data_IF_943456763118
#
_entry.id   IF_943456763118
#
_cell.length_a   1.000
_cell.length_b   1.000
_cell.length_c   1.000
_cell.angle_alpha   90.00
_cell.angle_beta   90.00
_cell.angle_gamma   90.00
#
_symmetry.space_group_name_H-M   'P 1'
#
loop_
_entity.id
_entity.type
_entity.pdbx_description
1 polymer ?
#
# COMPACT_ATOMS: atom_id res chain seq x y z
N UNK A 1 -11.57 5.68 32.76
CA UNK A 1 -12.62 6.29 31.38
C UNK A 1 -12.30 4.64 30.89
N UNK A 2 -11.67 4.10 30.78
CA UNK A 2 -11.05 2.63 30.35
C UNK A 2 -12.46 1.19 31.21
N UNK A 3 -12.29 1.57 32.34
CA UNK A 3 -13.18 0.91 33.17
C UNK A 3 -15.05 1.32 33.08
N UNK A 4 -15.01 2.60 33.13
CA UNK A 4 -16.76 3.02 32.60
C UNK A 4 -17.27 2.51 31.56
N UNK A 5 -16.72 2.51 30.42
CA UNK A 5 -16.49 1.83 28.93
C UNK A 5 -16.93 0.25 29.01
N UNK A 6 -16.08 0.12 29.64
CA UNK A 6 -16.16 -1.64 29.78
C UNK A 6 -17.40 -2.15 30.10
N UNK A 7 -17.70 -1.52 31.80
CA UNK A 7 -18.46 -2.08 32.22
C UNK A 7 -20.33 -0.88 32.02
N UNK A 8 -19.77 -0.04 31.17
CA UNK A 8 -20.96 0.57 30.56
C UNK A 8 -21.78 1.07 31.17
N UNK A 9 -20.76 2.05 32.38
CA UNK A 9 -21.27 3.00 32.94
C UNK A 9 -21.06 4.47 32.56
N UNK A 10 -22.56 4.95 32.04
CA UNK A 10 -22.68 6.01 31.16
C UNK A 10 -22.39 7.20 32.39
N UNK A 11 -22.91 7.50 33.27
CA UNK A 11 -22.53 8.50 34.18
C UNK A 11 -21.45 8.21 34.62
N UNK A 12 -20.70 7.50 34.99
CA UNK A 12 -19.33 7.75 35.36
C UNK A 12 -18.56 8.34 33.83
N UNK A 13 -18.94 7.73 32.36
CA UNK A 13 -18.18 8.29 31.71
C UNK A 13 -18.19 10.12 31.31
N UNK A 14 -19.50 10.86 31.41
CA UNK A 14 -19.93 12.07 31.67
C UNK A 14 -19.30 12.80 32.65
N UNK A 15 -19.22 12.52 33.87
CA UNK A 15 -18.29 12.57 34.59
C UNK A 15 -17.28 13.03 34.46
N UNK A 16 -16.64 12.11 33.98
CA UNK A 16 -14.98 11.90 33.41
C UNK A 16 -14.58 12.56 32.48
N UNK A 17 -15.74 12.92 31.48
CA UNK A 17 -15.47 14.29 29.94
C UNK A 17 -15.55 15.72 30.83
N UNK A 18 -16.82 15.77 31.93
CA UNK A 18 -16.75 16.99 32.42
C UNK A 18 -15.31 17.36 33.57
N UNK A 19 -14.89 16.43 33.92
CA UNK A 19 -13.54 16.25 35.10
C UNK A 19 -12.52 16.81 33.49
N UNK A 20 -12.73 16.93 32.48
CA UNK A 20 -11.14 17.75 31.62
C UNK A 20 -10.92 16.08 30.89
N UNK A 21 -11.49 15.08 30.60
CA UNK A 21 -11.01 13.83 30.27
C UNK A 21 -11.38 13.80 28.78
N UNK A 22 -10.45 14.18 27.74
CA UNK A 22 -10.41 14.14 26.58
C UNK A 22 -10.88 12.85 25.90
N UNK A 23 -11.59 12.66 25.25
CA UNK A 23 -11.86 11.74 24.31
C UNK A 23 -10.96 11.24 23.37
N UNK A 24 -10.49 12.45 22.45
CA UNK A 24 -9.77 12.20 21.16
C UNK A 24 -8.64 12.03 21.80
N UNK A 25 -7.74 12.70 23.12
CA UNK A 25 -6.86 11.73 23.65
C UNK A 25 -6.81 10.43 24.16
N UNK A 26 -8.21 10.14 24.33
CA UNK A 26 -8.21 8.78 25.20
C UNK A 26 -8.28 7.68 24.50
N UNK A 27 -8.87 7.68 23.25
CA UNK A 27 -9.36 6.60 22.43
C UNK A 27 -7.95 6.49 21.44
N UNK A 28 -6.96 6.20 21.60
CA UNK A 28 -5.65 5.97 20.89
C UNK A 28 -5.99 4.49 19.70
N UNK A 29 -4.95 4.38 19.09
CA UNK A 29 -4.84 3.11 18.45
C UNK A 29 -5.31 1.80 19.14
N UNK A 30 -3.95 1.82 20.10
CA UNK A 30 -4.07 0.22 21.62
C UNK A 30 -4.96 0.45 21.97
N UNK A 31 -5.85 1.76 22.75
CA UNK A 31 -7.15 1.77 23.80
C UNK A 31 -8.08 0.98 22.75
N UNK A 32 -8.18 1.89 21.79
CA UNK A 32 -9.79 1.14 20.81
C UNK A 32 -9.58 -0.48 20.94
N UNK A 33 -8.23 -1.04 20.28
CA UNK A 33 -8.15 -2.58 20.48
C UNK A 33 -8.20 -2.99 21.63
N UNK A 34 -8.01 -2.27 23.12
CA UNK A 34 -8.26 -3.25 24.24
C UNK A 34 -9.87 -3.00 23.95
N UNK A 35 -10.20 -2.10 23.99
CA UNK A 35 -12.00 -1.41 24.13
C UNK A 35 -12.59 -2.66 23.17
N UNK A 36 -12.22 -2.63 21.91
CA UNK A 36 -12.79 -4.04 21.17
C UNK A 36 -12.75 -5.63 21.56
N UNK A 37 -11.53 -5.97 22.12
CA UNK A 37 -10.71 -7.47 23.09
C UNK A 37 -11.50 -7.18 24.35
N UNK A 38 -11.65 -6.41 24.71
CA UNK A 38 -12.19 -6.72 26.10
C UNK A 38 -14.11 -6.96 26.51
N UNK A 39 -14.78 -6.93 25.83
CA UNK A 39 -15.73 -7.77 26.05
C UNK A 39 -15.84 -9.35 25.63
N UNK A 40 -15.62 -10.03 26.85
CA UNK A 40 -15.66 -11.12 26.52
C UNK A 40 -16.19 -12.56 26.37
N UNK A 41 -17.73 -11.99 25.16
CA UNK A 41 -18.28 -12.64 24.65
C UNK A 41 -18.85 -11.46 23.65
N UNK A 42 -18.48 -11.17 22.44
CA UNK A 42 -18.73 -10.90 20.96
C UNK A 42 -18.53 -11.56 20.19
N UNK A 43 -19.58 -13.17 20.47
CA UNK A 43 -19.49 -13.85 19.14
C UNK A 43 -19.60 -13.49 18.05
N UNK A 44 -20.79 -12.47 18.16
CA UNK A 44 -20.91 -11.84 16.77
C UNK A 44 -19.89 -11.38 15.90
N UNK A 45 -19.03 -10.31 16.47
CA UNK A 45 -18.10 -9.77 15.55
C UNK A 45 -16.68 -11.25 15.39
N UNK A 46 -16.48 -12.13 16.28
CA UNK A 46 -15.45 -12.69 16.06
C UNK A 46 -16.45 -13.48 14.88
N UNK A 47 -17.57 -14.14 14.94
CA UNK A 47 -18.15 -14.83 13.41
C UNK A 47 -17.80 -13.97 12.37
N UNK A 48 -17.91 -12.89 12.09
CA UNK A 48 -18.17 -11.72 11.33
C UNK A 48 -17.06 -11.64 10.68
N UNK A 49 -15.70 -11.97 11.72
CA UNK A 49 -14.23 -11.51 11.43
C UNK A 49 -13.72 -12.97 10.66
N UNK A 50 -14.54 -13.91 11.10
CA UNK A 50 -14.03 -15.26 10.13
C UNK A 50 -14.63 -15.41 8.90
N UNK A 51 -15.71 -15.12 8.52
CA UNK A 51 -16.97 -14.96 7.72
C UNK A 51 -16.15 -14.55 6.43
N UNK A 52 -15.17 -12.99 6.91
CA UNK A 52 -14.63 -11.45 5.96
C UNK A 52 -13.48 -12.53 5.72
N UNK A 53 -12.51 -12.98 6.87
CA UNK A 53 -11.46 -13.85 6.45
C UNK A 53 -11.00 -15.30 5.64
N UNK A 54 -13.01 -16.05 5.55
CA UNK A 54 -12.78 -16.90 5.44
C UNK A 54 -11.59 -18.05 5.71
N UNK A 55 -11.47 -18.08 6.74
CA UNK A 55 -10.60 -18.82 7.60
C UNK A 55 -10.68 -19.18 8.90
N UNK A 56 -10.08 -20.22 9.51
CA UNK A 56 -9.97 -20.55 10.61
C UNK A 56 -9.19 -19.60 12.08
N UNK A 57 -9.74 -19.11 12.55
CA UNK A 57 -9.05 -18.43 13.44
C UNK A 57 -8.91 -19.20 14.95
N UNK A 58 -7.25 -18.40 15.32
CA UNK A 58 -6.61 -19.65 16.83
C UNK A 58 -8.07 -19.16 17.64
N UNK A 59 -8.30 -20.18 19.14
CA UNK A 59 -8.88 -19.58 19.98
C UNK A 59 -8.61 -18.73 20.68
N UNK A 60 -7.28 -18.00 20.80
CA UNK A 60 -7.22 -16.78 21.71
C UNK A 60 -7.06 -15.79 20.23
N UNK A 61 -7.53 -15.83 19.62
CA UNK A 61 -7.27 -14.50 18.23
C UNK A 61 -7.69 -13.34 18.83
N UNK A 62 -6.82 -12.35 18.87
CA UNK A 62 -7.11 -10.78 19.06
C UNK A 62 -7.28 -10.07 17.94
N UNK A 63 -8.81 -9.41 17.50
CA UNK A 63 -9.00 -8.72 17.23
C UNK A 63 -8.19 -7.44 16.76
N UNK A 64 -7.53 -7.29 15.31
CA UNK A 64 -6.95 -6.24 15.17
C UNK A 64 -8.42 -5.04 14.67
N UNK A 65 -7.70 -3.58 14.69
CA UNK A 65 -8.85 -2.55 14.32
C UNK A 65 -8.62 -3.13 12.47
N UNK A 66 -7.69 -3.63 12.30
CA UNK A 66 -7.32 -4.13 10.39
C UNK A 66 -8.64 -4.97 10.06
N UNK A 67 -8.77 -6.06 10.62
CA UNK A 67 -10.00 -7.62 10.99
C UNK A 67 -11.56 -6.19 11.57
N UNK A 68 -11.49 -5.85 12.09
CA UNK A 68 -12.73 -4.92 12.51
C UNK A 68 -12.87 -3.62 11.28
N UNK A 69 -12.07 -3.06 10.61
CA UNK A 69 -12.50 -1.95 9.39
C UNK A 69 -13.07 -3.32 8.40
N UNK A 70 -12.00 -4.14 7.93
CA UNK A 70 -12.84 -5.05 7.05
C UNK A 70 -14.32 -5.60 7.36
N UNK A 71 -14.87 -5.71 8.73
CA UNK A 71 -16.05 -6.17 8.86
C UNK A 71 -17.15 -5.05 8.92
N UNK A 72 -16.41 -3.65 9.20
CA UNK A 72 -17.46 -2.34 8.80
C UNK A 72 -17.34 -2.23 7.25
N UNK A 73 -16.61 -2.86 6.68
CA UNK A 73 -16.61 -2.65 5.37
C UNK A 73 -17.64 -3.56 4.27
N UNK A 74 -17.52 -4.95 4.90
CA UNK A 74 -18.54 -6.10 4.74
C UNK A 74 -20.57 -5.69 4.91
N UNK A 75 -20.73 -5.11 6.07
CA UNK A 75 -21.32 -4.73 6.64
C UNK A 75 -22.35 -3.35 6.16
N UNK A 76 -21.48 -2.45 5.31
CA UNK A 76 -21.94 -1.64 4.35
C UNK A 76 -21.70 -1.62 2.80
N UNK A 77 -21.61 -3.23 2.56
CA UNK A 77 -21.83 -3.87 1.03
C UNK A 77 -20.48 -3.54 0.47
N UNK A 78 -19.60 -3.06 1.17
CA UNK A 78 -18.18 -3.02 0.49
C UNK A 78 -17.96 -1.68 -0.61
N UNK A 79 -18.67 -1.26 -0.47
CA UNK A 79 -18.82 0.62 -1.34
C UNK A 79 -18.06 1.32 -0.43
N UNK A 80 -18.68 1.20 1.32
CA UNK A 80 -17.82 2.30 1.66
C UNK A 80 -16.59 1.99 2.20
N UNK A 81 -15.18 2.81 1.97
CA UNK A 81 -14.00 2.58 2.92
C UNK A 81 -13.75 2.79 4.16
N UNK A 82 -13.39 1.98 4.88
CA UNK A 82 -13.11 2.30 6.26
C UNK A 82 -11.96 2.82 6.32
N UNK A 83 -11.61 3.60 7.75
CA UNK A 83 -10.86 4.80 8.11
C UNK A 83 -9.42 3.69 8.17
N UNK A 84 -9.61 2.30 9.10
CA UNK A 84 -8.89 1.52 9.38
C UNK A 84 -8.21 0.53 8.13
N UNK A 85 -8.89 0.47 6.80
CA UNK A 85 -8.36 -0.21 6.02
C UNK A 85 -7.66 0.94 5.25
N UNK A 86 -7.75 2.32 4.98
CA UNK A 86 -6.78 3.47 4.15
C UNK A 86 -5.14 2.96 4.05
N UNK A 87 -4.52 2.94 3.57
CA UNK A 87 -3.16 3.17 3.10
C UNK A 87 -2.28 3.96 4.01
N UNK A 88 -2.94 5.01 4.64
CA UNK A 88 -2.17 6.03 5.57
C UNK A 88 -2.74 5.38 7.21
N UNK A 89 -3.60 4.71 7.15
CA UNK A 89 -3.39 4.18 8.94
C UNK A 89 -3.18 2.99 8.70
N UNK A 90 -2.76 2.31 7.68
CA UNK A 90 -2.22 1.20 7.60
C UNK A 90 -0.58 1.07 8.20
N UNK A 91 0.09 2.22 7.37
CA UNK A 91 1.32 2.70 7.96
C UNK A 91 1.48 3.01 8.93
N UNK A 92 0.60 3.80 9.78
CA UNK A 92 1.19 4.31 11.41
C UNK A 92 0.14 2.99 12.14
N UNK A 93 -0.13 2.04 11.73
CA UNK A 93 -0.23 0.77 12.41
C UNK A 93 0.70 0.35 12.66
N UNK A 94 1.34 -0.16 11.38
CA UNK A 94 2.19 -0.80 11.22
C UNK A 94 3.65 -0.56 12.19
N UNK A 95 3.65 0.90 11.60
CA UNK A 95 4.77 1.50 12.30
C UNK A 95 4.37 0.96 14.23
N UNK A 96 3.36 1.69 14.86
CA UNK A 96 3.32 1.12 16.40
C UNK A 96 3.53 -0.42 17.15
N UNK A 97 3.30 -1.05 15.56
CA UNK A 97 3.36 -2.96 16.21
C UNK A 97 4.37 -3.28 15.85
N UNK A 98 5.29 -2.87 15.07
CA UNK A 98 6.76 -3.27 14.43
C UNK A 98 8.04 -2.59 15.23
N UNK A 99 7.86 -1.61 16.21
CA UNK A 99 8.86 -1.51 17.25
C UNK A 99 8.97 -2.06 18.43
N UNK A 100 7.93 -3.08 18.35
CA UNK A 100 8.50 -4.03 19.69
C UNK A 100 9.31 -5.18 18.81
N UNK A 101 9.39 -5.08 17.94
CA UNK A 101 10.78 -6.25 17.21
C UNK A 101 12.20 -5.99 17.38
N UNK A 102 12.36 -4.51 17.19
CA UNK A 102 14.12 -3.73 16.80
C UNK A 102 14.53 -3.58 18.39
N UNK A 103 14.09 -3.35 19.23
CA UNK A 103 14.58 -3.45 20.54
C UNK A 103 15.58 -4.93 20.98
N UNK A 104 16.57 -4.85 20.36
CA UNK A 104 17.65 -5.79 20.34
C UNK A 104 18.92 -5.57 19.61
N UNK A 105 19.34 -4.59 19.21
CA UNK A 105 20.44 -4.44 18.30
C UNK A 105 21.20 -2.95 18.41
N UNK A 106 21.90 -2.53 19.12
CA UNK A 106 22.76 -1.51 18.50
C UNK A 106 23.68 -2.01 19.03
N UNK A 107 25.04 -1.82 17.71
CA UNK A 107 26.32 -1.76 17.96
C UNK A 107 26.96 -1.29 16.40
N UNK A 108 27.00 -0.07 16.05
CA UNK A 108 28.07 0.57 15.41
C UNK A 108 28.93 -0.07 13.89
N UNK A 109 28.14 0.58 12.58
CA UNK A 109 29.73 0.60 11.55
C UNK A 109 28.89 0.60 10.10
N UNK A 110 29.72 1.34 9.36
CA UNK A 110 28.70 1.48 7.99
C UNK A 110 29.45 0.52 7.00
N UNK A 111 28.59 0.17 5.74
CA UNK A 111 29.10 0.20 4.47
C UNK A 111 28.62 -1.15 4.00
N UNK A 112 27.79 -1.62 2.96
CA UNK A 112 28.36 -2.26 1.89
C UNK A 112 27.30 -3.87 2.26
N UNK A 113 26.30 -4.23 1.48
CA UNK A 113 26.15 -5.43 0.42
C UNK A 113 25.20 -6.96 1.87
N UNK A 114 24.37 -6.82 0.67
CA UNK A 114 23.60 -8.04 0.78
C UNK A 114 23.37 -9.03 1.58
N UNK A 115 21.63 -9.51 1.11
CA UNK A 115 21.04 -10.59 1.65
C UNK A 115 20.27 -10.05 2.60
N UNK A 116 18.98 -10.17 2.44
CA UNK A 116 17.47 -10.28 2.45
C UNK A 116 16.97 -11.45 3.22
N UNK A 117 15.89 -10.84 3.52
CA UNK A 117 14.98 -12.33 4.48
C UNK A 117 13.66 -11.55 4.72
N UNK A 118 12.43 -11.16 3.89
CA UNK A 118 11.30 -11.93 4.14
C UNK A 118 10.12 -11.71 4.88
N UNK A 119 9.42 -10.42 4.77
CA UNK A 119 8.32 -10.66 5.41
C UNK A 119 6.97 -11.56 4.25
N UNK A 120 6.43 -12.06 4.95
CA UNK A 120 5.74 -13.05 4.43
C UNK A 120 4.21 -12.51 4.04
N UNK A 121 3.47 -12.73 2.91
CA UNK A 121 2.18 -12.35 2.14
C UNK A 121 2.75 -11.46 1.25
N UNK A 122 3.02 -11.13 0.63
CA UNK A 122 2.93 -10.73 -0.52
C UNK A 122 3.50 -10.82 -1.67
N UNK A 123 3.56 -12.35 -1.41
CA UNK A 123 4.03 -13.57 -2.98
C UNK A 123 3.22 -13.41 -3.48
N UNK A 124 2.45 -12.89 -4.69
CA UNK A 124 2.60 -12.93 -5.92
C UNK A 124 2.27 -12.19 -7.07
N UNK A 125 2.31 -10.52 -6.17
CA UNK A 125 1.71 -9.62 -7.72
C UNK A 125 3.33 -8.81 -7.78
N UNK A 126 4.96 -9.00 -6.90
CA UNK A 126 5.64 -8.29 -7.37
C UNK A 126 7.03 -9.16 -8.22
N UNK A 127 6.55 -10.54 -8.63
CA UNK A 127 7.27 -11.14 -9.46
C UNK A 127 7.22 -10.38 -10.82
N UNK A 128 6.43 -9.70 -11.60
CA UNK A 128 6.14 -9.24 -12.63
C UNK A 128 6.39 -7.33 -13.00
N UNK A 129 6.53 -6.58 -11.24
CA UNK A 129 6.91 -5.52 -11.07
C UNK A 129 8.71 -4.97 -11.52
N UNK A 130 9.12 -6.06 -10.52
CA UNK A 130 10.47 -5.97 -10.44
C UNK A 130 11.14 -6.57 -12.14
N UNK A 131 10.69 -7.01 -12.83
CA UNK A 131 10.82 -7.72 -14.35
C UNK A 131 10.85 -6.25 -15.41
N UNK A 132 9.15 -5.70 -14.98
CA UNK A 132 9.27 -4.35 -15.91
C UNK A 132 9.50 -2.75 -15.49
N UNK A 133 10.48 -3.06 -14.38
CA UNK A 133 11.70 -1.66 -14.02
C UNK A 133 13.17 -2.15 -14.38
N UNK A 134 13.47 -3.13 -14.46
CA UNK A 134 14.88 -4.23 -14.85
C UNK A 134 14.98 -4.12 -17.02
N UNK A 135 13.27 -4.10 -17.55
CA UNK A 135 13.07 -4.17 -18.66
C UNK A 135 13.42 -2.74 -19.44
N UNK A 136 12.20 -1.71 -18.40
CA UNK A 136 12.48 -0.25 -18.88
C UNK A 136 13.68 0.11 -18.96
N UNK A 137 14.66 -0.06 -17.91
CA UNK A 137 16.06 0.35 -17.72
C UNK A 137 16.77 -0.22 -18.90
N UNK A 138 16.61 -1.14 -19.14
CA UNK A 138 17.37 -2.09 -20.77
C UNK A 138 17.27 -1.30 -21.73
N UNK A 139 15.58 -1.10 -22.36
CA UNK A 139 15.26 -0.84 -23.73
C UNK A 139 15.24 0.86 -23.83
N UNK A 140 15.07 1.69 -22.59
CA UNK A 140 15.21 2.75 -22.91
C UNK A 140 17.08 3.16 -22.62
N UNK A 141 17.81 3.07 -23.78
CA UNK A 141 18.69 3.25 -24.20
C UNK A 141 18.52 4.96 -24.93
N UNK A 142 19.14 6.00 -24.65
CA UNK A 142 19.21 7.49 -24.84
C UNK A 142 19.40 6.71 -26.52
N UNK A 143 18.53 7.80 -26.78
CA UNK A 143 18.99 7.97 -28.55
C UNK A 143 20.07 9.17 -28.45
N UNK A 144 21.32 8.28 -29.56
CA UNK A 144 22.28 9.28 -30.00
C UNK A 144 21.65 9.96 -31.29
N UNK A 145 21.53 11.40 -31.14
CA UNK A 145 21.37 12.21 -32.07
C UNK A 145 22.52 11.94 -33.09
N UNK A 146 21.83 11.42 -34.85
CA UNK A 146 22.72 11.89 -35.68
C UNK A 146 23.29 12.96 -36.09
N UNK A 147 24.75 13.34 -36.04
CA UNK A 147 25.32 14.22 -36.55
C UNK A 147 24.84 14.01 -38.24
N UNK A 148 24.64 15.54 -38.28
CA UNK A 148 24.06 15.74 -40.02
C UNK A 148 25.28 16.30 -40.46
N UNK A 149 26.09 15.98 -41.22
CA UNK A 149 27.35 16.57 -41.80
C UNK A 149 26.48 17.76 -41.96
N UNK A 150 27.12 18.78 -42.26
CA UNK A 150 27.02 20.46 -43.05
C UNK A 150 27.80 19.98 -44.25
N UNK A 151 27.01 19.94 -44.84
CA UNK A 151 27.52 20.21 -46.47
C UNK A 151 27.69 21.34 -46.64
N UNK A 152 29.15 22.12 -46.78
CA UNK A 152 29.14 23.45 -47.54
C UNK A 152 29.11 23.00 -49.11
N UNK A 153 28.03 24.20 -49.67
CA UNK A 153 27.99 24.45 -51.34
C UNK A 153 28.86 24.29 -52.26
N UNK A 154 29.13 23.37 -52.66
CA UNK A 154 29.56 23.30 -54.43
C UNK A 154 30.57 24.11 -54.64
N UNK A 155 31.81 23.42 -55.74
CA UNK A 155 32.32 23.33 -56.53
C UNK A 155 32.03 22.40 -57.36
N UNK A 156 31.15 22.73 -59.09
CA UNK A 156 31.31 21.65 -59.71
C UNK A 156 32.26 20.70 -60.17
N UNK A 157 31.90 19.41 -60.81
CA UNK A 157 31.63 18.99 -62.11
C UNK A 157 31.38 16.87 -62.18
N UNK A 158 29.74 16.83 -62.70
CA UNK A 158 30.41 15.31 -63.53
C UNK A 158 28.91 14.45 -62.33
N UNK A 159 28.31 14.38 -63.28
CA UNK A 159 27.64 12.95 -63.44
C UNK A 159 26.32 12.66 -62.63
N UNK A 160 25.58 12.43 -63.38
CA UNK A 160 23.96 11.62 -63.27
C UNK A 160 22.76 11.60 -62.05
N UNK A 161 21.93 12.35 -61.92
CA UNK A 161 20.52 12.35 -60.97
C UNK A 161 19.66 11.77 -61.83
N UNK A 162 19.37 10.34 -62.16
CA UNK A 162 18.49 9.46 -62.03
C UNK A 162 17.65 9.42 -60.68
N UNK A 163 16.70 10.58 -60.05
CA UNK A 163 15.72 10.44 -59.74
C UNK A 163 14.44 9.95 -60.21
N UNK A 164 13.96 8.25 -60.06
CA UNK A 164 12.39 7.91 -60.25
C UNK A 164 11.57 7.81 -59.49
N UNK A 165 10.90 8.98 -59.05
CA UNK A 165 9.71 8.82 -58.13
C UNK A 165 8.55 7.93 -58.43
N UNK A 166 8.30 6.36 -58.05
CA UNK A 166 7.49 5.95 -58.33
C UNK A 166 6.51 5.94 -57.24
N UNK A 167 5.35 6.78 -57.09
CA UNK A 167 4.55 6.61 -55.74
C UNK A 167 3.04 5.99 -56.38
N UNK A 168 3.08 4.68 -55.72
CA UNK A 168 2.07 3.88 -55.88
C UNK A 168 1.17 4.14 -54.74
N UNK A 169 -0.16 5.17 -55.51
CA UNK A 169 -1.23 5.24 -54.79
C UNK A 169 -2.38 4.56 -55.55
N UNK A 170 -3.02 3.40 -55.92
CA UNK A 170 -4.08 2.94 -56.47
C UNK A 170 -5.25 3.62 -55.79
N UNK A 171 -6.16 4.04 -56.11
CA UNK A 171 -7.57 4.88 -55.96
C UNK A 171 -8.15 3.46 -56.56
N UNK A 172 -9.64 2.71 -55.61
CA UNK A 172 -10.31 2.46 -56.37
C UNK A 172 -11.96 2.64 -55.40
N UNK A 173 -12.48 3.66 -56.37
CA UNK A 173 -14.15 4.16 -55.84
C UNK A 173 -14.80 3.26 -56.82
N UNK A 174 -16.07 3.19 -56.26
CA UNK A 174 -17.41 3.08 -56.81
C UNK A 174 -18.07 1.59 -57.29
#
# INVERSE_FOLDING_TARGET
>A
MLDALVMDRVEFVKLLIENGVSMHRFLTITRLEELYNTSPTNPTLFNLVRDVKQGNLPPNYKMTLIDIGLVIEYLMGGTYRCNYTRKRFRIIYNNLHGNSRRSGRHSTGPGSHLRKSQDSFSIQADKKEKTRHNHFIKTAQPYKPKAVPVITSTKYFGFHLDISLRGDQHIDQA
#
